data_IF_491220396836
#
_entry.id   IF_491220396836
#
_cell.length_a   1.000
_cell.length_b   1.000
_cell.length_c   1.000
_cell.angle_alpha   90.00
_cell.angle_beta   90.00
_cell.angle_gamma   90.00
#
_symmetry.space_group_name_H-M   'P 1'
#
loop_
_entity.id
_entity.type
_entity.pdbx_description
1 polymer ?
#
# COMPACT_ATOMS: atom_id res chain seq x y z
N UNK A 1 -52.72 38.82 17.48
CA UNK A 1 -51.64 37.97 17.24
C UNK A 1 -50.19 38.11 18.43
N UNK A 2 -50.54 36.58 19.28
CA UNK A 2 -49.65 36.76 19.79
C UNK A 2 -48.11 35.55 19.43
N UNK A 3 -47.22 36.06 19.06
CA UNK A 3 -46.39 34.55 19.12
C UNK A 3 -45.74 34.02 20.48
N UNK A 4 -45.67 32.55 20.08
CA UNK A 4 -45.11 31.77 20.78
C UNK A 4 -43.58 31.53 20.77
N UNK A 5 -42.66 31.86 21.41
CA UNK A 5 -40.93 31.19 21.33
C UNK A 5 -41.08 30.28 21.50
N UNK A 6 -40.55 28.93 20.97
CA UNK A 6 -40.04 27.98 21.33
C UNK A 6 -38.43 28.19 21.88
N UNK A 7 -38.45 27.63 22.79
CA UNK A 7 -36.83 27.66 23.53
C UNK A 7 -36.88 25.84 23.25
N UNK A 8 -35.92 25.70 22.32
CA UNK A 8 -34.84 23.96 21.97
C UNK A 8 -33.70 24.18 23.02
N UNK A 9 -33.92 23.17 23.87
CA UNK A 9 -32.67 23.03 24.67
C UNK A 9 -32.13 21.92 24.18
N UNK A 10 -30.49 22.43 23.57
CA UNK A 10 -29.99 21.71 23.20
C UNK A 10 -28.92 20.80 24.12
N UNK A 11 -29.46 19.85 24.69
CA UNK A 11 -28.53 18.70 25.34
C UNK A 11 -27.20 18.72 25.01
N UNK A 12 -26.12 18.73 24.93
CA UNK A 12 -24.84 18.32 24.94
C UNK A 12 -24.62 17.05 24.90
N UNK A 13 -24.21 16.91 23.90
CA UNK A 13 -23.96 15.17 23.43
C UNK A 13 -22.49 14.76 23.68
N UNK A 14 -22.09 15.85 24.18
CA UNK A 14 -20.60 15.40 24.60
C UNK A 14 -20.27 14.99 26.10
N UNK A 15 -21.06 14.73 26.88
CA UNK A 15 -21.53 14.34 28.20
C UNK A 15 -21.67 12.87 28.79
N UNK A 16 -22.10 12.35 27.69
CA UNK A 16 -22.13 10.84 27.46
C UNK A 16 -21.14 9.76 26.88
N UNK A 17 -20.51 10.42 25.99
CA UNK A 17 -18.97 9.87 25.06
C UNK A 17 -18.19 9.45 26.14
N UNK A 18 -18.08 10.74 27.33
CA UNK A 18 -16.68 10.83 28.64
C UNK A 18 -17.04 9.32 29.64
N UNK A 19 -18.12 8.87 29.98
CA UNK A 19 -18.59 7.96 30.51
C UNK A 19 -18.19 6.82 30.14
N UNK A 20 -18.21 6.37 28.72
CA UNK A 20 -17.93 4.93 28.61
C UNK A 20 -16.73 4.58 28.14
N UNK A 21 -15.87 5.88 28.33
CA UNK A 21 -14.73 5.63 28.11
C UNK A 21 -13.70 5.23 29.56
N UNK A 22 -14.71 5.24 30.31
CA UNK A 22 -13.77 4.91 31.78
C UNK A 22 -14.66 3.94 32.45
N UNK A 23 -14.90 2.71 31.79
CA UNK A 23 -15.76 1.73 31.78
C UNK A 23 -14.97 0.49 31.27
N UNK A 24 -13.81 0.52 30.40
CA UNK A 24 -13.14 -0.21 29.85
C UNK A 24 -11.73 -0.49 29.95
N UNK A 25 -11.06 0.51 31.02
CA UNK A 25 -9.80 0.46 32.04
C UNK A 25 -9.64 -0.15 32.96
N UNK A 26 -10.31 -1.12 33.39
CA UNK A 26 -10.46 -1.35 34.75
C UNK A 26 -10.36 -3.19 34.14
N UNK A 27 -10.19 -4.15 33.51
CA UNK A 27 -10.61 -5.15 33.38
C UNK A 27 -8.91 -5.82 32.28
N UNK A 28 -7.66 -5.08 32.72
CA UNK A 28 -6.74 -6.14 31.89
C UNK A 28 -5.66 -5.86 33.10
N UNK A 29 -5.92 -6.79 33.81
CA UNK A 29 -5.03 -7.40 34.78
C UNK A 29 -5.03 -8.96 35.06
N UNK A 30 -4.85 -9.80 33.61
CA UNK A 30 -4.73 -11.48 34.26
C UNK A 30 -3.59 -11.54 34.23
N UNK A 31 -2.21 -11.94 35.56
CA UNK A 31 -1.56 -12.32 34.39
C UNK A 31 -1.57 -13.74 34.55
N UNK A 32 -1.46 -14.11 33.17
CA UNK A 32 -1.10 -16.18 32.62
C UNK A 32 0.22 -15.76 32.97
N UNK A 33 0.54 -16.41 33.51
CA UNK A 33 1.90 -17.05 33.74
C UNK A 33 1.37 -18.19 32.56
N UNK A 34 2.23 -17.93 31.56
CA UNK A 34 2.78 -19.22 30.61
C UNK A 34 4.13 -20.15 31.09
N UNK A 35 3.43 -21.26 31.49
CA UNK A 35 4.18 -22.50 31.77
C UNK A 35 4.79 -22.98 30.12
N UNK A 36 5.50 -22.11 29.51
CA UNK A 36 6.54 -21.88 28.43
C UNK A 36 7.70 -23.44 28.83
N UNK A 37 8.10 -24.51 28.47
CA UNK A 37 8.75 -25.34 28.66
C UNK A 37 10.40 -24.83 28.23
N UNK A 38 11.18 -24.60 29.06
CA UNK A 38 12.62 -23.99 28.50
C UNK A 38 13.61 -24.50 27.61
N UNK A 39 12.82 -24.50 26.26
CA UNK A 39 13.92 -25.20 25.62
C UNK A 39 15.27 -24.31 25.95
N UNK A 40 16.29 -25.38 25.78
CA UNK A 40 18.06 -24.98 25.70
C UNK A 40 17.66 -25.22 24.54
N UNK A 41 18.63 -24.31 23.91
CA UNK A 41 18.87 -24.20 22.94
C UNK A 41 20.28 -24.32 22.81
N UNK A 42 20.83 -25.33 22.12
CA UNK A 42 21.88 -26.11 22.58
C UNK A 42 23.09 -25.29 21.09
N UNK A 43 23.62 -24.87 21.90
CA UNK A 43 24.95 -23.85 21.28
C UNK A 43 25.54 -25.25 20.51
N UNK A 44 25.26 -24.67 18.98
CA UNK A 44 25.86 -25.34 17.92
C UNK A 44 25.37 -24.79 16.28
N UNK A 45 26.14 -24.26 15.98
CA UNK A 45 26.63 -23.43 14.65
C UNK A 45 26.31 -21.94 14.60
N UNK A 46 28.12 -21.58 15.11
CA UNK A 46 27.60 -20.08 14.94
C UNK A 46 28.43 -19.38 13.89
N UNK A 47 28.68 -20.48 12.87
CA UNK A 47 29.60 -20.69 11.52
C UNK A 47 28.87 -20.78 10.45
N UNK A 48 27.23 -21.09 10.17
CA UNK A 48 26.74 -21.43 8.92
C UNK A 48 26.13 -19.93 8.36
N UNK A 49 25.36 -19.33 9.50
CA UNK A 49 24.98 -18.35 9.08
C UNK A 49 24.64 -16.82 8.78
N UNK A 50 26.15 -16.70 8.70
CA UNK A 50 26.81 -15.32 8.30
C UNK A 50 26.72 -15.15 6.92
N UNK A 51 26.93 -16.47 5.84
CA UNK A 51 26.74 -16.25 4.72
C UNK A 51 25.50 -15.76 3.60
N UNK A 52 24.38 -16.42 4.41
CA UNK A 52 23.24 -15.83 3.48
C UNK A 52 22.77 -14.42 4.04
N UNK A 53 23.16 -13.91 5.26
CA UNK A 53 22.65 -12.30 5.37
C UNK A 53 23.42 -11.09 4.69
N UNK A 54 24.46 -11.31 4.12
CA UNK A 54 25.88 -10.61 3.41
C UNK A 54 25.44 -10.27 2.00
N UNK A 55 24.60 -11.06 1.63
CA UNK A 55 24.32 -10.29 0.45
C UNK A 55 22.74 -9.42 0.60
N UNK A 56 23.45 -7.81 1.16
CA UNK A 56 23.21 -6.84 1.03
C UNK A 56 22.73 -6.31 -0.52
N UNK A 57 21.47 -6.93 -0.78
CA UNK A 57 21.09 -6.49 -1.81
C UNK A 57 20.57 -5.29 -2.52
N UNK A 58 21.25 -4.40 -2.39
CA UNK A 58 20.90 -3.06 -2.63
C UNK A 58 20.09 -3.12 -4.42
N UNK A 59 19.46 -3.05 -4.37
CA UNK A 59 18.17 -2.37 -4.92
C UNK A 59 18.98 -1.26 -5.91
N UNK A 60 18.37 -1.26 -6.85
CA UNK A 60 18.24 -0.23 -7.66
C UNK A 60 17.35 -0.17 -9.11
N UNK A 61 17.22 0.58 -9.99
CA UNK A 61 16.53 0.79 -10.88
C UNK A 61 16.40 -0.74 -12.00
N UNK A 62 17.70 -1.46 -12.41
CA UNK A 62 18.01 -2.42 -12.68
C UNK A 62 17.34 -3.49 -12.62
N UNK A 63 16.81 -3.30 -11.11
CA UNK A 63 16.26 -4.36 -10.43
C UNK A 63 14.89 -5.18 -10.54
N UNK A 64 14.07 -3.94 -11.44
CA UNK A 64 13.14 -3.91 -12.20
C UNK A 64 13.08 -4.38 -13.41
N UNK A 65 14.26 -4.27 -14.04
CA UNK A 65 14.21 -4.43 -15.66
C UNK A 65 13.31 -5.29 -16.20
N UNK A 66 12.78 -5.21 -17.21
CA UNK A 66 11.80 -6.28 -17.91
C UNK A 66 10.47 -6.14 -17.60
N UNK A 67 9.71 -7.39 -18.36
CA UNK A 67 8.09 -7.27 -18.60
C UNK A 67 7.34 -7.96 -17.43
N UNK A 68 6.56 -7.21 -16.70
CA UNK A 68 5.91 -7.43 -15.71
C UNK A 68 4.48 -7.79 -15.92
N UNK A 69 3.87 -8.52 -15.74
CA UNK A 69 1.88 -8.37 -15.35
C UNK A 69 1.97 -7.60 -14.05
N UNK A 70 0.98 -6.88 -14.08
CA UNK A 70 0.03 -6.12 -13.48
C UNK A 70 -1.40 -6.32 -12.67
N UNK A 71 -1.51 -6.27 -11.84
CA UNK A 71 -2.94 -5.65 -11.42
C UNK A 71 -3.32 -4.68 -10.18
N UNK A 72 -3.90 -3.93 -10.44
CA UNK A 72 -4.24 -3.23 -9.50
C UNK A 72 -5.92 -2.94 -9.19
N UNK A 73 -5.98 -2.31 -7.76
CA UNK A 73 -7.23 -2.45 -7.57
C UNK A 73 -7.53 -1.00 -6.60
N UNK A 74 -8.95 -0.15 -6.11
CA UNK A 74 -9.18 0.57 -5.16
C UNK A 74 -10.33 1.72 -5.73
N UNK A 75 -10.20 2.78 -5.28
CA UNK A 75 -11.11 3.81 -5.69
C UNK A 75 -9.99 5.29 -6.04
N UNK A 76 -10.23 5.74 -6.79
CA UNK A 76 -9.96 7.11 -7.62
C UNK A 76 -11.18 8.20 -7.34
N UNK A 77 -11.17 9.09 -6.71
CA UNK A 77 -11.91 10.42 -6.28
C UNK A 77 -13.77 9.86 -6.15
N UNK A 78 -12.97 8.57 -4.87
CA UNK A 78 -14.50 7.74 -4.99
C UNK A 78 -15.03 6.79 -5.67
N UNK A 79 -14.42 7.07 -7.04
CA UNK A 79 -15.03 5.76 -7.67
C UNK A 79 -14.06 4.60 -8.10
N UNK A 80 -14.97 3.10 -7.93
CA UNK A 80 -14.25 2.04 -8.25
C UNK A 80 -13.54 2.08 -9.33
N UNK A 81 -11.97 1.38 -8.83
CA UNK A 81 -11.06 0.78 -10.27
C UNK A 81 -10.57 -0.18 -10.19
N UNK A 82 -10.37 -1.22 -10.85
CA UNK A 82 -9.45 -2.15 -11.69
C UNK A 82 -8.88 -1.94 -12.95
N UNK A 83 -7.66 -2.44 -12.76
CA UNK A 83 -6.98 -2.85 -14.05
C UNK A 83 -6.15 -3.56 -14.27
N UNK A 84 -5.75 -4.01 -15.37
CA UNK A 84 -4.16 -5.10 -15.19
C UNK A 84 -4.52 -5.21 -16.76
N UNK A 85 -2.87 -5.55 -17.24
CA UNK A 85 -2.09 -5.39 -18.36
C UNK A 85 -0.50 -5.83 -18.37
N UNK A 86 0.27 -5.81 -18.69
CA UNK A 86 1.95 -5.60 -19.34
C UNK A 86 2.43 -4.34 -18.56
N UNK A 87 3.37 -4.08 -17.81
CA UNK A 87 3.94 -2.95 -18.17
C UNK A 87 5.55 -3.49 -17.99
N UNK A 88 6.54 -2.44 -18.64
CA UNK A 88 8.09 -2.67 -18.87
C UNK A 88 8.58 -1.67 -18.19
N UNK A 89 9.64 -2.65 -17.79
CA UNK A 89 10.48 -1.31 -16.89
C UNK A 89 11.63 -1.30 -17.47
N UNK A 90 12.51 -0.24 -18.22
CA UNK A 90 13.90 -0.12 -18.91
C UNK A 90 14.83 -0.34 -18.09
N UNK A 91 14.80 -0.55 -16.94
CA UNK A 91 15.95 -0.71 -15.62
C UNK A 91 16.77 0.66 -15.81
N UNK A 92 16.07 1.81 -15.89
CA UNK A 92 17.00 3.22 -15.62
C UNK A 92 16.21 4.32 -15.29
N UNK A 93 14.65 3.76 -14.59
CA UNK A 93 14.23 4.93 -14.22
C UNK A 93 12.64 5.11 -15.04
N UNK A 94 12.42 4.48 -16.34
CA UNK A 94 11.56 4.88 -16.83
C UNK A 94 10.59 3.46 -17.60
N UNK A 95 9.21 3.71 -17.46
CA UNK A 95 8.71 2.71 -17.77
C UNK A 95 7.32 2.51 -18.78
N UNK A 96 6.87 2.07 -19.62
CA UNK A 96 5.41 2.05 -20.11
C UNK A 96 4.74 0.99 -20.17
N UNK A 97 3.09 1.21 -20.20
CA UNK A 97 2.37 0.16 -19.83
C UNK A 97 1.05 0.20 -20.90
N UNK A 98 0.85 -1.09 -21.52
CA UNK A 98 -0.96 -1.05 -21.70
C UNK A 98 -1.74 -1.26 -20.52
N UNK A 99 -2.61 -0.67 -20.55
CA UNK A 99 -4.26 -0.92 -19.73
C UNK A 99 -5.65 -1.46 -19.97
N UNK A 100 -5.85 -2.47 -20.14
CA UNK A 100 -7.53 -2.38 -19.67
C UNK A 100 -7.61 -2.19 -18.35
N UNK A 101 -8.95 -0.97 -18.04
CA UNK A 101 -9.30 -0.62 -16.81
C UNK A 101 -10.84 -0.92 -17.05
N UNK A 102 -11.49 -0.69 -16.06
CA UNK A 102 -12.29 -0.83 -15.57
C UNK A 102 -12.77 0.40 -14.68
N UNK A 103 -13.77 1.36 -14.90
CA UNK A 103 -13.63 2.65 -13.87
C UNK A 103 -15.11 2.91 -13.55
N UNK A 104 -15.68 2.56 -12.23
CA UNK A 104 -16.81 2.73 -11.69
C UNK A 104 -17.91 1.61 -12.93
N UNK A 105 -17.55 0.08 -13.63
CA UNK A 105 -18.60 0.16 -14.37
C UNK A 105 -18.34 0.39 -15.58
N UNK A 106 -17.72 1.12 -16.27
CA UNK A 106 -16.94 1.38 -17.35
C UNK A 106 -16.02 0.53 -18.03
N UNK A 107 -15.58 -0.08 -18.63
CA UNK A 107 -14.49 -0.09 -19.52
C UNK A 107 -13.70 0.35 -20.66
N UNK A 108 -12.86 0.55 -20.59
CA UNK A 108 -11.54 1.17 -21.28
C UNK A 108 -10.24 0.78 -21.18
N UNK A 109 -9.30 0.49 -22.68
CA UNK A 109 -8.26 0.46 -22.66
C UNK A 109 -7.22 1.61 -23.08
N UNK A 110 -6.01 1.44 -22.88
CA UNK A 110 -4.79 2.82 -23.19
C UNK A 110 -3.54 2.01 -22.58
N UNK A 111 -2.44 3.57 -23.00
CA UNK A 111 -1.21 3.40 -22.57
C UNK A 111 -1.11 4.64 -21.41
N UNK A 112 -0.20 4.27 -20.69
CA UNK A 112 0.86 4.63 -19.87
C UNK A 112 2.22 4.68 -20.12
N UNK A 113 2.81 6.24 -19.58
CA UNK A 113 4.21 5.99 -19.81
C UNK A 113 4.41 6.63 -17.86
N UNK A 114 5.66 6.50 -17.47
CA UNK A 114 5.76 6.67 -16.44
C UNK A 114 7.07 6.81 -16.08
N UNK A 115 8.41 7.45 -14.92
CA UNK A 115 9.29 7.17 -14.11
C UNK A 115 9.06 7.15 -13.05
N UNK A 116 10.16 5.76 -12.73
CA UNK A 116 10.30 5.48 -11.08
C UNK A 116 11.52 5.74 -10.93
N UNK A 117 11.62 5.71 -9.37
CA UNK A 117 12.93 5.56 -8.55
C UNK A 117 12.90 4.32 -7.67
N UNK A 118 14.24 3.57 -7.28
CA UNK A 118 14.80 2.35 -6.44
C UNK A 118 15.48 3.24 -5.70
N UNK A 119 14.75 2.98 -4.37
CA UNK A 119 16.07 3.14 -3.30
C UNK A 119 16.79 2.05 -2.77
N UNK A 120 18.06 1.84 -2.16
CA UNK A 120 18.72 1.15 -1.68
C UNK A 120 18.05 0.08 -1.02
N UNK A 121 17.12 0.23 -0.44
CA UNK A 121 15.97 -0.72 0.92
C UNK A 121 15.22 -1.45 0.10
N UNK A 122 15.27 -1.16 -1.22
CA UNK A 122 14.22 -1.84 -2.39
C UNK A 122 12.52 -1.30 -2.25
N UNK A 123 12.67 0.60 -1.22
CA UNK A 123 11.75 1.01 -1.53
C UNK A 123 11.81 1.60 -3.14
N UNK A 124 10.57 2.07 -3.40
CA UNK A 124 10.93 3.46 -4.61
C UNK A 124 9.26 4.49 -4.58
N UNK A 125 9.85 5.25 -5.42
CA UNK A 125 8.74 6.31 -6.61
C UNK A 125 8.03 5.72 -7.75
N UNK A 126 6.82 6.05 -7.95
CA UNK A 126 6.91 6.19 -9.38
C UNK A 126 5.58 7.03 -10.02
N UNK A 127 6.20 7.74 -11.07
CA UNK A 127 4.69 8.41 -11.25
C UNK A 127 4.29 8.41 -12.81
N UNK A 128 3.02 8.32 -12.64
CA UNK A 128 2.25 7.51 -13.75
C UNK A 128 1.83 8.89 -14.75
N UNK A 129 2.10 8.60 -16.31
CA UNK A 129 1.00 10.00 -17.34
C UNK A 129 0.10 8.78 -17.90
N UNK A 130 -1.23 9.54 -18.01
CA UNK A 130 -2.17 8.59 -18.31
C UNK A 130 -2.63 9.96 -19.48
N UNK A 131 -2.20 9.50 -20.68
CA UNK A 131 -2.18 10.74 -21.62
C UNK A 131 -3.87 10.95 -22.10
N UNK A 132 -4.40 9.87 -22.12
CA UNK A 132 -5.79 9.61 -22.68
C UNK A 132 -6.92 10.46 -21.61
N UNK A 133 -6.55 10.75 -20.53
CA UNK A 133 -6.94 11.50 -19.17
C UNK A 133 -7.00 12.65 -18.77
N UNK A 134 -5.37 13.12 -19.79
CA UNK A 134 -4.70 14.19 -19.24
C UNK A 134 -4.46 14.23 -17.78
N UNK A 135 -4.19 13.09 -17.23
CA UNK A 135 -3.90 12.67 -15.65
C UNK A 135 -2.33 12.21 -15.75
N UNK A 136 -1.70 12.61 -14.65
CA UNK A 136 -0.90 12.22 -13.61
C UNK A 136 -0.84 11.58 -12.26
N UNK A 137 -0.60 10.80 -11.89
CA UNK A 137 -0.57 10.31 -10.39
C UNK A 137 0.54 9.44 -10.36
N UNK A 138 0.78 9.81 -8.90
CA UNK A 138 2.15 9.44 -8.04
C UNK A 138 1.68 7.80 -7.07
N UNK A 139 2.74 7.56 -6.85
CA UNK A 139 2.60 5.80 -6.07
C UNK A 139 4.22 5.89 -5.07
N UNK A 140 4.07 5.01 -4.16
CA UNK A 140 5.00 4.30 -4.11
C UNK A 140 5.24 2.61 -4.01
N UNK A 141 6.09 2.10 -3.94
CA UNK A 141 6.26 0.58 -4.20
C UNK A 141 7.42 0.06 -3.57
N UNK A 142 7.30 -1.33 -3.17
CA UNK A 142 8.58 -2.24 -2.55
C UNK A 142 8.69 -3.09 -3.22
N UNK A 143 10.01 -3.38 -3.70
CA UNK A 143 10.38 -5.24 -4.34
C UNK A 143 10.54 -5.83 -3.39
N UNK A 144 10.18 -6.82 -4.12
CA UNK A 144 10.40 -8.45 -2.93
C UNK A 144 10.84 -9.34 -3.74
N UNK A 145 10.98 -10.56 -3.14
CA UNK A 145 11.73 -11.60 -4.31
C UNK A 145 12.65 -11.42 -5.49
N UNK A 146 13.32 -10.63 -5.31
CA UNK A 146 14.76 -10.54 -6.31
C UNK A 146 14.13 -9.71 -7.50
N UNK A 147 13.09 -8.53 -7.24
CA UNK A 147 12.77 -7.72 -8.55
C UNK A 147 11.90 -8.57 -9.07
N UNK A 148 11.67 -9.65 -8.66
CA UNK A 148 10.27 -10.76 -9.84
C UNK A 148 8.62 -9.99 -9.09
N UNK A 149 8.45 -9.56 -8.25
CA UNK A 149 7.31 -8.63 -7.32
C UNK A 149 7.67 -7.65 -7.14
N UNK A 150 6.61 -6.74 -6.82
CA UNK A 150 6.26 -5.60 -6.14
C UNK A 150 4.87 -5.16 -5.57
N UNK A 151 4.89 -4.80 -4.60
CA UNK A 151 3.38 -4.10 -4.08
C UNK A 151 3.71 -2.70 -4.02
N UNK A 152 2.18 -2.19 -4.71
CA UNK A 152 2.35 -0.76 -4.95
C UNK A 152 1.36 -0.28 -4.20
N UNK A 153 1.09 1.48 -3.83
CA UNK A 153 -0.01 1.93 -3.43
C UNK A 153 0.26 3.34 -4.19
N UNK A 154 -0.86 4.01 -4.38
CA UNK A 154 -1.40 5.15 -4.62
C UNK A 154 -0.81 6.22 -3.65
N UNK A 155 -0.44 7.57 -3.65
CA UNK A 155 -0.14 8.50 -3.15
C UNK A 155 -0.77 9.59 -3.18
N UNK A 156 -1.65 10.03 -4.12
CA UNK A 156 -2.11 11.45 -4.42
C UNK A 156 -3.18 11.17 -3.26
N UNK A 157 -3.42 12.75 -2.90
CA UNK A 157 -5.36 12.82 -2.62
C UNK A 157 -6.15 12.38 -3.29
N UNK A 158 -7.30 11.43 -2.78
CA UNK A 158 -8.40 11.08 -3.41
C UNK A 158 -7.72 9.51 -3.69
N UNK A 159 -6.32 9.55 -4.12
CA UNK A 159 -6.58 7.97 -4.63
C UNK A 159 -6.14 7.07 -4.21
N UNK A 160 -6.96 5.90 -3.87
CA UNK A 160 -6.65 4.85 -2.85
C UNK A 160 -6.24 3.37 -3.76
N UNK A 161 -5.53 3.52 -4.33
CA UNK A 161 -5.36 2.52 -5.15
C UNK A 161 -3.98 1.36 -4.61
N UNK A 162 -4.04 -0.06 -4.14
CA UNK A 162 -3.20 -0.54 -4.35
C UNK A 162 -3.11 -1.79 -5.55
N UNK A 163 -1.84 -2.81 -5.53
CA UNK A 163 -1.54 -3.29 -6.59
C UNK A 163 -0.55 -4.33 -6.62
N UNK A 164 -0.37 -4.93 -7.43
CA UNK A 164 0.88 -5.97 -7.27
C UNK A 164 1.33 -5.84 -8.65
N UNK A 165 2.44 -6.08 -9.25
CA UNK A 165 3.30 -6.48 -10.06
C UNK A 165 4.09 -7.99 -10.32
N UNK A 166 4.24 -8.63 -11.15
CA UNK A 166 4.97 -9.93 -11.54
C UNK A 166 5.63 -10.08 -12.35
N UNK A 167 6.66 -10.57 -12.78
CA UNK A 167 7.91 -10.78 -13.65
C UNK A 167 7.23 -11.91 -14.67
N UNK A 168 7.35 -11.64 -15.63
CA UNK A 168 7.00 -12.56 -16.43
C UNK A 168 8.30 -12.98 -17.12
#
# INVERSE_FOLDING_TARGET
>A
MKSKTFSTLTISSCSILLLLLFLFATNAQRSTESLLPKVQAQAANEGAENDSQRRNKYCSPRTMRGTHGYSYHGTVMGKAITAAGPITFDGRGSLFATYNVNLNGIPFKGRFIGTYTVDDDCTGTVTLQLPLLGLSTNGSFVIVNEGKETFFTGTDDGVAITGVTKKQ
#
